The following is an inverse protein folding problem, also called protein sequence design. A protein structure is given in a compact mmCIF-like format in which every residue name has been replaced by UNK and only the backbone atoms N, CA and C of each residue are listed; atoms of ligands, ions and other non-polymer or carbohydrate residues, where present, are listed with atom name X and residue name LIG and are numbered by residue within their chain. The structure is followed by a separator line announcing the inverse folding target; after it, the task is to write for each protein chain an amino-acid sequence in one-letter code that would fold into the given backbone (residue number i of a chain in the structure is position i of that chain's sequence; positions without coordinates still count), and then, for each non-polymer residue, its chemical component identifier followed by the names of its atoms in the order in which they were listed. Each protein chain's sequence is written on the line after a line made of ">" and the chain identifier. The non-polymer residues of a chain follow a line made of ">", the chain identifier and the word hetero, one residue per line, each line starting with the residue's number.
data_IF_190076873926
#
_entry.id   IF_190076873926
#
_cell.length_a   1.000
_cell.length_b   1.000
_cell.length_c   1.000
_cell.angle_alpha   90.00
_cell.angle_beta   90.00
_cell.angle_gamma   90.00
#
_symmetry.space_group_name_H-M   'P 1'
#
loop_
_entity.id
_entity.type
_entity.pdbx_description
1 polymer ?
#
# COMPACT_ATOMS: atom_id res chain seq x y z
N UNK A 1 -11.55 6.87 -8.92
CA UNK A 1 -10.71 6.16 -8.88
C UNK A 1 -9.38 5.97 -9.43
N UNK A 2 -9.44 5.79 -11.15
CA UNK A 2 -8.46 5.98 -11.83
C UNK A 2 -7.18 6.93 -11.42
N UNK A 3 -7.80 8.25 -11.41
CA UNK A 3 -6.49 9.44 -10.77
C UNK A 3 -6.18 9.31 -9.38
N UNK A 4 -7.10 8.93 -8.49
CA UNK A 4 -6.77 8.21 -6.87
C UNK A 4 -5.52 7.09 -7.14
N UNK A 5 -6.09 6.01 -7.92
CA UNK A 5 -4.82 5.27 -8.35
C UNK A 5 -3.44 5.18 -8.75
N UNK A 6 -3.48 6.16 -9.45
CA UNK A 6 -2.53 6.85 -10.28
C UNK A 6 -1.53 7.37 -9.11
N UNK A 7 -2.70 8.36 -8.77
CA UNK A 7 -1.79 9.52 -7.38
C UNK A 7 -0.72 8.43 -6.38
N UNK A 8 -1.10 6.87 -6.02
CA UNK A 8 -0.69 6.09 -5.10
C UNK A 8 0.62 5.59 -6.00
N UNK A 9 0.47 4.88 -7.63
CA UNK A 9 1.39 5.01 -7.91
C UNK A 9 2.36 5.84 -8.00
N UNK A 10 2.36 7.12 -7.85
CA UNK A 10 3.51 8.44 -7.94
C UNK A 10 4.00 8.18 -7.03
N UNK A 11 3.21 8.08 -5.71
CA UNK A 11 3.95 7.97 -4.38
C UNK A 11 4.65 7.15 -4.00
N UNK A 12 4.10 5.88 -4.63
CA UNK A 12 5.07 4.72 -4.39
C UNK A 12 6.75 4.53 -5.29
N UNK A 13 6.15 4.87 -6.14
CA UNK A 13 7.87 5.70 -6.67
C UNK A 13 8.56 6.35 -6.03
N UNK A 14 7.62 8.04 -5.59
CA UNK A 14 8.44 8.71 -5.37
C UNK A 14 9.39 8.00 -3.76
N UNK A 15 8.29 7.43 -3.09
CA UNK A 15 8.87 6.92 -1.53
C UNK A 15 9.61 5.97 -2.01
N UNK A 16 9.82 5.24 -2.55
CA UNK A 16 11.08 4.24 -2.56
C UNK A 16 12.12 4.92 -3.47
N UNK A 17 12.26 5.63 -4.36
CA UNK A 17 13.16 6.57 -4.47
C UNK A 17 13.51 7.50 -3.26
N UNK A 18 12.91 8.00 -2.37
CA UNK A 18 13.64 8.81 -1.50
C UNK A 18 14.42 7.73 -0.11
N UNK A 19 13.23 6.62 -0.31
CA UNK A 19 13.91 5.65 0.41
C UNK A 19 15.41 5.13 0.22
N UNK A 20 15.69 4.75 -0.57
CA UNK A 20 16.97 4.58 -1.15
C UNK A 20 18.19 5.04 -1.27
N UNK A 21 17.76 6.85 -1.50
CA UNK A 21 18.72 7.81 -1.34
C UNK A 21 18.88 8.82 -0.34
N UNK A 22 17.47 9.75 -0.13
CA UNK A 22 17.63 10.65 0.93
C UNK A 22 17.39 10.10 2.70
N UNK A 23 16.50 9.48 2.69
CA UNK A 23 16.22 8.51 3.71
C UNK A 23 16.85 7.32 4.01
N UNK A 24 18.11 6.91 3.71
CA UNK A 24 19.10 5.45 3.82
C UNK A 24 19.55 5.66 5.24
N UNK A 25 19.92 6.52 4.89
CA UNK A 25 20.95 6.44 6.75
C UNK A 25 20.37 6.80 7.60
N UNK A 26 18.90 7.22 7.57
CA UNK A 26 17.84 7.51 8.97
C UNK A 26 17.06 5.79 9.14
N UNK A 27 16.82 5.27 7.90
CA UNK A 27 16.08 4.25 7.95
C UNK A 27 17.22 2.91 8.50
N UNK A 28 18.36 3.47 8.34
CA UNK A 28 19.32 2.29 8.46
C UNK A 28 19.73 2.12 10.05
N UNK A 29 19.83 3.71 11.05
CA UNK A 29 19.82 4.15 12.00
C UNK A 29 18.86 3.56 12.59
N UNK A 30 17.60 3.68 12.25
CA UNK A 30 16.33 3.46 12.81
C UNK A 30 16.07 1.69 12.58
N UNK A 31 16.55 0.92 12.11
CA UNK A 31 16.39 -0.16 11.85
C UNK A 31 15.27 -0.65 10.79
N UNK A 32 14.58 0.45 10.07
CA UNK A 32 13.48 0.20 9.41
C UNK A 32 13.75 0.16 7.76
N UNK A 33 14.67 0.04 7.47
CA UNK A 33 14.85 -0.29 5.66
C UNK A 33 14.41 -1.28 5.27
N UNK A 34 14.16 -2.50 5.99
CA UNK A 34 13.39 -3.19 5.23
C UNK A 34 11.79 -3.34 5.76
N UNK A 35 11.67 -2.74 6.79
CA UNK A 35 9.67 -2.31 6.70
C UNK A 35 9.55 -1.11 5.77
N UNK A 36 10.30 -0.10 5.45
CA UNK A 36 10.03 0.87 4.52
C UNK A 36 9.87 0.19 3.18
N UNK A 37 10.83 -0.83 2.53
CA UNK A 37 10.65 -1.33 1.10
C UNK A 37 9.73 -2.36 1.25
N UNK A 38 9.23 -2.71 2.30
CA UNK A 38 8.33 -3.86 2.49
C UNK A 38 6.54 -3.30 2.09
N UNK A 39 6.46 -1.73 2.96
CA UNK A 39 5.59 -1.00 2.38
C UNK A 39 5.31 -0.43 0.90
N UNK A 40 6.79 0.23 0.53
CA UNK A 40 6.90 0.49 -0.80
C UNK A 40 6.55 -0.65 -1.62
N UNK A 41 7.00 -1.96 -1.78
CA UNK A 41 6.68 -3.30 -2.97
C UNK A 41 5.39 -3.03 -2.44
N UNK A 42 4.53 -3.49 -1.44
CA UNK A 42 2.83 -3.61 -1.05
C UNK A 42 2.14 -2.76 -1.67
N UNK A 43 2.64 -1.48 -1.45
CA UNK A 43 1.71 -0.31 -2.19
C UNK A 43 2.04 -0.21 -3.49
N UNK A 44 3.25 -0.31 -4.19
CA UNK A 44 3.24 -0.34 -5.39
C UNK A 44 2.78 -1.44 -6.21
N UNK A 45 2.10 -2.78 -5.76
CA UNK A 45 1.73 -3.92 -5.99
C UNK A 45 0.00 -3.61 -6.20
N UNK A 46 -0.22 -2.87 -5.26
CA UNK A 46 -1.68 -2.85 -5.08
C UNK A 46 -1.92 -1.77 -5.69
N UNK A 47 -1.58 -0.57 -5.84
CA UNK A 47 -1.41 0.47 -6.19
C UNK A 47 -1.81 -0.10 -7.84
N UNK A 48 -0.81 -0.55 -8.22
CA UNK A 48 -1.45 -1.05 -9.85
C UNK A 48 -2.14 -1.93 -10.26
N UNK A 49 -2.66 -2.99 -8.66
CA UNK A 49 -3.91 -3.15 -8.64
C UNK A 49 -5.01 -2.53 -9.07
N UNK A 50 -5.17 -1.22 -8.27
CA UNK A 50 -6.25 -0.16 -7.89
C UNK A 50 -6.63 0.12 -9.65
N UNK A 51 -5.33 0.45 -9.99
CA UNK A 51 -5.37 1.12 -11.35
C UNK A 51 -5.94 0.05 -12.43
N UNK A 52 -5.50 -0.91 -12.55
CA UNK A 52 -5.91 -2.14 -13.52
C UNK A 52 -7.38 -2.21 -13.27
N UNK A 53 -8.14 -2.18 -11.65
CA UNK A 53 -9.68 -2.45 -11.91
C UNK A 53 -9.92 -1.29 -11.94
N UNK A 54 -9.85 -0.06 -12.04
CA UNK A 54 -10.34 1.38 -12.03
C UNK A 54 -10.42 1.35 -13.83
N UNK A 55 -9.01 0.95 -14.51
CA UNK A 55 -10.00 0.67 -15.95
C UNK A 55 -10.25 -0.07 -16.52
N UNK A 56 -10.63 -1.22 -15.79
CA UNK A 56 -11.56 -1.76 -16.25
C UNK A 56 -13.01 -1.70 -16.37
N UNK A 57 -12.97 -0.83 -15.37
CA UNK A 57 -14.44 -0.05 -14.87
C UNK A 57 -15.29 -1.18 -14.04
N UNK A 58 -14.41 -1.83 -12.97
CA UNK A 58 -15.44 -2.70 -12.15
C UNK A 58 -16.03 -2.42 -11.25
N UNK A 59 -17.24 -3.79 -11.32
CA UNK A 59 -17.93 -3.41 -10.95
C UNK A 59 -17.92 -3.58 -9.38
N UNK A 60 -16.74 -4.08 -8.56
CA UNK A 60 -16.72 -4.52 -7.72
C UNK A 60 -15.92 -3.63 -6.68
N UNK A 61 -16.66 -2.37 -6.91
CA UNK A 61 -16.44 -1.24 -5.54
C UNK A 61 -15.71 -1.91 -3.97
N UNK A 62 -16.26 -2.61 -3.57
CA UNK A 62 -15.56 -3.14 -2.40
C UNK A 62 -14.63 -3.27 -2.44
N UNK A 63 -14.13 -4.35 -3.35
CA UNK A 63 -13.07 -5.03 -3.02
C UNK A 63 -11.93 -3.92 -3.59
N UNK A 64 -12.17 -2.80 -4.00
CA UNK A 64 -11.18 -1.74 -4.72
C UNK A 64 -10.83 -0.56 -3.49
N UNK A 65 -11.94 -0.54 -2.29
CA UNK A 65 -11.70 0.11 -1.50
C UNK A 65 -11.14 -1.19 -0.32
N UNK A 66 -11.23 -1.82 -0.61
CA UNK A 66 -10.68 -2.81 0.79
C UNK A 66 -9.17 -2.43 0.15
N UNK A 67 -8.52 -3.27 -0.95
CA UNK A 67 -7.18 -2.78 -1.13
C UNK A 67 -6.50 -0.73 -1.07
N UNK A 68 -7.55 -0.10 -1.46
CA UNK A 68 -7.44 0.65 -0.67
C UNK A 68 -6.86 0.95 0.83
N UNK A 69 -7.98 0.61 1.27
CA UNK A 69 -7.95 0.43 2.61
C UNK A 69 -6.20 -0.03 2.86
N UNK A 70 -6.40 -1.80 2.84
CA UNK A 70 -5.25 -2.21 2.61
C UNK A 70 -3.41 -0.98 2.57
N UNK A 71 -3.67 -0.45 1.55
CA UNK A 71 -2.56 0.62 1.34
C UNK A 71 -2.62 1.21 2.66
N UNK A 72 -3.25 2.61 2.65
CA UNK A 72 -3.41 3.22 3.68
C UNK A 72 -3.03 2.64 5.48
N UNK A 73 -3.69 1.67 5.46
CA UNK A 73 -3.23 1.17 6.93
C UNK A 73 -1.90 0.20 7.36
N UNK A 74 -1.90 -0.48 5.97
CA UNK A 74 0.02 -1.03 5.89
C UNK A 74 0.92 -0.52 5.54
N UNK A 75 0.78 -0.09 4.16
CA UNK A 75 2.34 0.57 4.12
C UNK A 75 1.97 2.45 4.62
N UNK A 76 1.13 2.90 4.71
CA UNK A 76 0.83 4.23 5.29
C UNK A 76 1.46 3.80 6.97
N UNK A 77 0.95 2.99 7.52
CA UNK A 77 1.78 3.04 9.04
C UNK A 77 3.03 2.08 8.82
N UNK A 78 3.99 1.62 8.34
CA UNK A 78 4.84 1.70 8.40
C UNK A 78 5.36 2.32 7.81
N UNK A 79 5.13 3.60 6.77
CA UNK A 79 5.86 4.69 6.80
C UNK A 79 6.61 5.65 7.85
N UNK A 80 4.83 5.91 8.51
CA UNK A 80 5.05 6.85 9.63
C UNK A 80 5.72 6.14 10.70
N UNK A 81 5.68 5.13 10.76
CA UNK A 81 6.66 4.09 12.12
C UNK A 81 8.11 4.23 11.99
N UNK A 82 8.33 4.14 10.74
CA UNK A 82 9.65 4.77 9.95
C UNK A 82 10.37 6.24 9.82
N UNK A 83 9.25 7.51 9.43
CA UNK A 83 9.51 8.52 9.55
C UNK A 83 9.30 9.15 11.49
N UNK A 84 8.58 9.11 12.01
CA UNK A 84 8.67 9.54 13.57
C UNK A 84 9.43 8.45 14.43
N UNK A 85 9.45 6.87 14.26
CA UNK A 85 9.23 6.10 15.54
C UNK A 85 8.78 6.11 16.40
N UNK A 86 7.50 6.23 15.85
CA UNK A 86 5.94 5.86 16.98
C UNK A 86 5.70 4.36 16.70
N UNK A 87 6.44 3.91 17.56
CA UNK A 87 5.77 2.13 17.19
C UNK A 87 4.03 1.76 17.94
N UNK A 88 3.75 2.32 18.26
CA UNK A 88 2.26 1.70 18.94
C UNK A 88 1.04 1.89 17.52
N UNK A 89 2.02 2.65 16.13
CA UNK A 89 1.29 2.04 15.07
C UNK A 89 1.89 0.80 14.58
N UNK A 90 2.12 -0.21 15.50
CA UNK A 90 2.91 -1.58 14.83
C UNK A 90 1.29 -2.33 14.17
N UNK A 91 0.50 -1.76 15.73
CA UNK A 91 -0.82 -3.59 15.58
C UNK A 91 -1.48 -2.75 14.31
N UNK A 92 -1.48 -1.47 13.79
CA UNK A 92 -2.16 -1.28 12.64
C UNK A 92 -1.96 -1.97 11.20
N UNK A 93 -0.69 -2.15 11.26
CA UNK A 93 0.27 -2.79 10.30
C UNK A 93 -0.83 -4.03 9.69
N UNK A 94 -1.32 -5.12 10.50
CA UNK A 94 -2.04 -5.90 10.73
C UNK A 94 -3.45 -6.20 9.84
N UNK A 95 -3.74 -5.20 10.17
CA UNK A 95 -4.97 -4.75 10.22
C UNK A 95 -5.43 -4.20 8.48
N UNK A 96 -4.41 -3.55 7.93
CA UNK A 96 -3.77 -3.17 6.63
C UNK A 96 -4.10 -4.79 6.08
N UNK A 97 -3.08 -5.39 6.43
CA UNK A 97 -2.95 -6.67 5.85
C UNK A 97 -4.18 -7.65 5.96
N UNK A 98 -5.24 -7.78 6.30
CA UNK A 98 -6.58 -8.16 6.40
C UNK A 98 -7.23 -7.55 5.72
N UNK A 99 -7.02 -6.32 5.14
CA UNK A 99 -7.78 -5.39 4.20
C UNK A 99 -7.12 -5.84 2.61
N UNK A 100 -6.13 -6.12 2.50
CA UNK A 100 -5.49 -6.76 1.65
C UNK A 100 -5.95 -7.55 1.53
N UNK A 101 -6.09 -9.08 2.19
CA UNK A 101 -6.94 -10.39 2.06
C UNK A 101 -7.96 -10.23 1.68
N UNK A 102 -8.42 -9.73 2.13
CA UNK A 102 -10.07 -9.40 2.28
C UNK A 102 -10.74 -9.01 0.93
N UNK A 103 -9.80 -8.05 0.53
CA UNK A 103 -10.03 -7.44 -1.06
C UNK A 103 -9.56 -8.61 -2.25
N UNK A 104 -8.46 -9.29 -1.77
CA UNK A 104 -8.14 -10.33 -2.98
C UNK A 104 -9.13 -11.53 -2.80
N UNK A 105 -9.57 -11.71 -1.95
CA UNK A 105 -10.84 -13.13 -1.19
C UNK A 105 -12.22 -12.78 -2.18
N UNK A 106 -12.13 -11.41 -2.27
CA UNK A 106 -13.44 -10.71 -2.64
C UNK A 106 -13.19 -10.66 -4.25
N UNK A 107 -12.62 -10.51 -5.11
CA UNK A 107 -11.88 -10.63 -6.34
C UNK A 107 -12.24 -12.47 -6.58
N UNK A 108 -11.49 -13.10 -5.85
CA UNK A 108 -11.79 -14.19 -6.29
C UNK A 108 -13.04 -14.92 -6.39
N UNK A 109 -14.03 -14.22 -5.26
CA UNK A 109 -15.26 -15.31 -5.14
C UNK A 109 -16.05 -14.18 -6.47
N UNK A 110 -15.89 -13.30 -6.87
CA UNK A 110 -16.20 -12.34 -7.78
C UNK A 110 -15.72 -11.32 -8.37
N UNK A 111 -14.84 -11.75 -9.30
CA UNK A 111 -13.81 -11.23 -10.36
C UNK A 111 -14.57 -10.34 -11.28
N UNK A 112 -13.62 -9.65 -11.82
CA UNK A 112 -14.32 -8.22 -12.60
C UNK A 112 -15.06 -8.82 -13.62
N UNK A 113 -15.50 -8.40 -14.54
CA UNK A 113 -15.79 -8.61 -15.84
C UNK A 113 -14.96 -7.92 -16.73
N UNK A 114 -14.48 -8.83 -17.67
CA UNK A 114 -13.99 -8.40 -18.51
C UNK A 114 -14.94 -7.66 -19.73
#
# INVERSE_FOLDING_TARGET
>A
MIRIAAALCFLAVAFGAFGAHWLKAQLEERHMAEAWHTAVLYHLIHAIALFVLAYFGTTNRGAWWLLFSGIILFSGSLYLMALSGMRWLGPITPIGGLCFLAGWAWLVISPPKL
#
